data_IF_287767349822
#
_entry.id   IF_287767349822
#
_cell.length_a   1.000
_cell.length_b   1.000
_cell.length_c   1.000
_cell.angle_alpha   90.00
_cell.angle_beta   90.00
_cell.angle_gamma   90.00
#
_symmetry.space_group_name_H-M   'P 1'
#
loop_
_entity.id
_entity.type
_entity.pdbx_description
1 polymer ?
#
# COMPACT_ATOMS: atom_id res chain seq x y z
N UNK A 1 -4.89 17.40 -1.66
CA UNK A 1 -6.46 18.05 -2.02
C UNK A 1 -6.89 17.12 -3.35
N UNK A 2 -8.35 17.26 -3.17
CA UNK A 2 -8.88 16.90 -4.89
C UNK A 2 -8.05 16.71 -5.95
N UNK A 3 -8.17 18.21 -6.06
CA UNK A 3 -7.84 18.91 -7.08
C UNK A 3 -6.52 18.27 -7.75
N UNK A 4 -5.43 18.17 -6.65
CA UNK A 4 -3.98 17.68 -6.86
C UNK A 4 -3.91 16.12 -7.52
N UNK A 5 -5.27 15.15 -6.91
CA UNK A 5 -5.26 14.31 -7.45
C UNK A 5 -5.77 13.98 -8.69
N UNK A 6 -6.67 14.97 -8.83
CA UNK A 6 -7.38 15.00 -10.06
C UNK A 6 -6.61 15.10 -11.43
N UNK A 7 -5.65 15.98 -10.78
CA UNK A 7 -4.58 16.18 -12.05
C UNK A 7 -3.93 15.65 -12.37
N UNK A 8 -3.17 14.73 -11.37
CA UNK A 8 -2.00 13.28 -11.10
C UNK A 8 -2.93 12.69 -12.39
N UNK A 9 -4.20 12.02 -12.22
CA UNK A 9 -4.92 11.14 -13.09
C UNK A 9 -4.80 11.74 -14.69
N UNK A 10 -5.43 12.52 -14.81
CA UNK A 10 -5.42 13.19 -15.87
C UNK A 10 -4.13 13.54 -16.88
N UNK A 11 -3.14 13.37 -15.54
CA UNK A 11 -1.64 13.48 -16.90
C UNK A 11 -0.88 12.49 -17.37
N UNK A 12 -1.75 11.23 -16.25
CA UNK A 12 -1.30 9.99 -16.41
C UNK A 12 -2.20 9.57 -17.54
N UNK A 13 -3.40 9.49 -17.06
CA UNK A 13 -4.19 8.99 -18.67
C UNK A 13 -4.07 9.18 -20.32
N UNK A 14 -3.57 10.57 -19.97
CA UNK A 14 -2.83 11.44 -21.40
C UNK A 14 -1.67 10.90 -21.51
N UNK A 15 -0.64 10.48 -20.52
CA UNK A 15 0.33 10.01 -21.56
C UNK A 15 0.60 8.10 -21.68
N UNK A 16 -0.61 7.36 -21.26
CA UNK A 16 -1.17 6.12 -20.93
C UNK A 16 0.38 5.44 -20.25
N UNK A 17 0.51 6.41 -19.12
CA UNK A 17 1.54 5.97 -17.99
C UNK A 17 1.00 5.75 -16.47
N UNK A 18 1.28 5.15 -15.78
CA UNK A 18 0.82 4.69 -14.31
C UNK A 18 2.15 6.00 -13.43
N UNK A 19 1.55 6.57 -12.47
CA UNK A 19 1.57 7.33 -11.59
C UNK A 19 3.63 7.26 -11.06
N UNK A 20 3.83 7.68 -10.61
CA UNK A 20 5.68 7.25 -10.05
C UNK A 20 5.79 8.12 -8.96
N UNK A 21 5.76 7.98 -7.67
CA UNK A 21 6.22 8.85 -6.66
C UNK A 21 7.22 9.37 -6.52
N UNK A 22 8.04 9.94 -6.80
CA UNK A 22 9.78 10.90 -6.79
C UNK A 22 9.90 10.78 -5.59
N UNK A 23 8.76 10.79 -4.40
CA UNK A 23 9.04 11.24 -3.09
C UNK A 23 9.58 10.31 -2.27
N UNK A 24 9.08 9.05 -2.92
CA UNK A 24 8.65 7.42 -2.17
C UNK A 24 9.32 7.03 -3.31
N UNK A 25 10.16 6.84 -3.75
CA UNK A 25 10.30 5.82 -4.96
C UNK A 25 10.29 4.38 -4.71
N UNK A 26 10.49 3.50 -5.52
CA UNK A 26 10.09 2.12 -5.03
C UNK A 26 11.41 1.64 -5.18
N UNK A 27 12.47 2.15 -4.13
CA UNK A 27 13.76 1.12 -4.34
C UNK A 27 14.01 0.95 -2.58
N UNK A 28 15.26 0.84 -2.30
CA UNK A 28 15.70 0.62 -1.07
C UNK A 28 15.52 1.63 0.26
N UNK A 29 15.90 2.59 -0.64
CA UNK A 29 15.79 3.73 0.04
C UNK A 29 14.35 4.16 0.95
N UNK A 30 13.18 3.79 0.56
CA UNK A 30 12.32 4.22 1.18
C UNK A 30 11.42 2.49 2.07
N UNK A 31 12.15 1.56 2.22
CA UNK A 31 12.29 0.37 2.55
C UNK A 31 13.00 0.39 4.19
N UNK A 32 14.22 1.48 4.09
CA UNK A 32 15.37 1.43 4.88
C UNK A 32 14.91 3.12 5.95
N UNK A 33 14.09 3.59 5.88
CA UNK A 33 13.43 4.26 7.18
C UNK A 33 12.81 3.63 8.31
N UNK A 34 12.95 2.46 8.14
CA UNK A 34 11.91 1.61 9.75
C UNK A 34 13.42 1.48 10.41
N UNK A 35 13.46 1.44 11.69
CA UNK A 35 14.64 0.77 12.67
C UNK A 35 14.93 -0.85 12.46
N UNK A 36 15.86 -1.47 11.94
CA UNK A 36 16.24 -2.24 11.44
C UNK A 36 17.27 -3.43 12.92
N UNK A 37 16.59 -4.14 13.28
CA UNK A 37 17.10 -4.85 14.27
C UNK A 37 16.39 -6.42 13.44
N UNK A 38 15.41 -6.75 12.78
CA UNK A 38 15.14 -8.29 12.50
C UNK A 38 14.63 -8.16 10.89
N UNK A 39 14.16 -7.40 10.15
CA UNK A 39 13.74 -7.08 8.96
C UNK A 39 14.52 -7.28 7.75
N UNK A 40 16.00 -7.31 8.15
CA UNK A 40 16.93 -7.53 6.97
C UNK A 40 17.19 -8.68 6.30
N UNK A 41 16.69 -9.82 6.61
CA UNK A 41 17.35 -11.23 6.35
C UNK A 41 16.48 -11.74 5.04
N UNK A 42 15.28 -10.90 4.45
CA UNK A 42 14.38 -11.21 3.28
C UNK A 42 15.13 -9.97 2.94
N UNK A 43 14.99 -9.11 3.26
CA UNK A 43 15.04 -7.57 2.12
C UNK A 43 15.90 -7.30 1.24
N UNK A 44 17.35 -8.04 2.50
CA UNK A 44 18.74 -8.04 1.22
C UNK A 44 18.76 -8.68 0.71
N UNK A 45 18.30 -9.27 -0.38
CA UNK A 45 18.34 -10.54 -1.34
C UNK A 45 18.22 -9.35 -2.83
N UNK A 46 18.29 -8.45 -2.89
CA UNK A 46 18.35 -7.85 -3.95
C UNK A 46 17.19 -7.89 -4.78
N UNK A 47 16.03 -8.18 -4.86
CA UNK A 47 15.02 -8.18 -5.32
C UNK A 47 13.45 -7.94 -4.81
N UNK A 48 13.95 -6.44 -4.37
CA UNK A 48 12.47 -5.75 -3.95
C UNK A 48 11.94 -5.70 -5.32
N UNK A 49 10.94 -6.93 -5.60
CA UNK A 49 10.22 -6.78 -6.69
C UNK A 49 9.38 -6.09 -6.26
N UNK A 50 9.29 -4.94 -6.51
CA UNK A 50 7.73 -3.79 -6.33
C UNK A 50 7.06 -4.21 -7.44
N UNK A 51 5.33 -4.44 -6.67
CA UNK A 51 4.96 -4.37 -8.03
C UNK A 51 3.65 -3.74 -7.65
N UNK A 52 2.94 -3.69 -8.94
CA UNK A 52 1.35 -2.59 -8.63
C UNK A 52 0.75 -3.63 -8.35
N UNK A 53 -0.47 -3.40 -7.91
CA UNK A 53 -1.43 -4.69 -7.83
C UNK A 53 -2.43 -5.44 -9.39
N UNK A 54 -2.08 -4.14 -9.88
CA UNK A 54 -2.65 -4.88 -11.47
C UNK A 54 -1.38 -6.32 -12.29
N UNK A 55 -0.45 -6.02 -11.52
CA UNK A 55 0.74 -6.80 -11.39
C UNK A 55 0.83 -8.56 -11.35
N UNK A 56 -0.06 -8.59 -10.03
CA UNK A 56 -0.37 -9.40 -9.10
C UNK A 56 -1.76 -10.26 -8.87
N UNK A 57 -2.83 -9.49 -9.75
CA UNK A 57 -3.74 -9.81 -9.84
C UNK A 57 -4.31 -9.17 -10.74
N UNK A 58 -5.46 -10.40 -11.48
CA UNK A 58 -5.78 -9.77 -13.19
C UNK A 58 -6.96 -8.81 -12.75
N UNK A 59 -7.98 -9.20 -11.63
CA UNK A 59 -8.67 -7.55 -11.71
C UNK A 59 -8.86 -7.02 -10.15
N UNK A 60 -7.56 -6.59 -9.65
CA UNK A 60 -7.75 -5.98 -8.30
C UNK A 60 -8.62 -4.96 -8.08
N UNK A 61 -9.25 -5.23 -6.61
CA UNK A 61 -10.20 -4.69 -6.15
C UNK A 61 -9.40 -3.46 -4.95
N UNK A 62 -9.87 -2.44 -5.03
CA UNK A 62 -9.22 -1.14 -4.05
C UNK A 62 -10.09 -1.79 -2.79
N UNK A 63 -11.54 -1.85 -2.77
CA UNK A 63 -12.20 -2.47 -1.29
C UNK A 63 -13.12 -3.02 -2.37
N UNK A 64 -13.40 -4.16 -1.61
CA UNK A 64 -14.88 -5.32 -1.85
C UNK A 64 -16.18 -4.17 -1.32
N UNK A 65 -17.49 -5.13 -1.43
CA UNK A 65 -18.35 -4.86 -0.89
C UNK A 65 -18.58 -4.00 0.50
N UNK A 66 -17.75 -4.70 1.46
CA UNK A 66 -17.38 -4.48 2.84
C UNK A 66 -16.20 -4.40 2.93
N UNK A 67 -15.64 -3.84 3.77
CA UNK A 67 -14.07 -3.86 4.48
C UNK A 67 -14.51 -4.50 6.13
N UNK A 68 -13.52 -5.03 6.55
CA UNK A 68 -13.90 -5.60 7.89
C UNK A 68 -12.54 -6.11 8.60
N UNK A 69 -12.19 -6.22 9.25
CA UNK A 69 -10.86 -6.30 10.01
C UNK A 69 -10.09 -7.85 9.86
N UNK A 70 -10.81 -8.83 8.92
CA UNK A 70 -10.03 -9.72 7.92
C UNK A 70 -9.51 -9.03 7.12
N UNK A 71 -9.84 -8.30 6.23
CA UNK A 71 -9.22 -8.23 5.30
C UNK A 71 -7.75 -7.37 5.49
N UNK A 72 -7.29 -6.95 7.41
CA UNK A 72 -5.87 -6.41 7.01
C UNK A 72 -5.10 -7.66 7.37
N UNK A 73 -4.68 -8.69 7.19
CA UNK A 73 -3.69 -10.02 7.42
C UNK A 73 -2.27 -9.52 8.06
N UNK A 74 -1.54 -10.14 8.50
CA UNK A 74 -0.53 -9.25 9.10
C UNK A 74 0.83 -9.90 7.85
N UNK A 75 1.41 -8.77 7.66
CA UNK A 75 2.62 -8.77 6.86
C UNK A 75 3.19 -9.17 7.36
N UNK A 76 4.56 -9.78 6.83
CA UNK A 76 5.51 -9.60 6.79
C UNK A 76 6.82 -8.35 7.25
N UNK A 77 7.18 -7.98 8.23
CA UNK A 77 7.73 -6.68 8.59
C UNK A 77 6.20 -5.75 8.86
N UNK A 78 4.87 -5.88 8.79
CA UNK A 78 4.11 -4.97 9.63
C UNK A 78 4.02 -4.40 11.18
N UNK A 79 4.01 -3.34 11.69
CA UNK A 79 4.20 -3.19 12.31
C UNK A 79 2.51 -3.22 13.26
N UNK A 80 2.39 -4.33 14.21
CA UNK A 80 1.80 -4.78 15.17
C UNK A 80 0.76 -3.63 15.46
N UNK A 81 1.08 -3.23 16.26
CA UNK A 81 0.23 -1.39 16.76
C UNK A 81 -0.51 -0.65 15.42
N UNK A 82 -0.15 -0.49 14.01
CA UNK A 82 -0.95 0.13 12.73
C UNK A 82 -1.55 -0.99 12.84
N UNK A 83 -1.34 -2.13 12.39
CA UNK A 83 -2.35 -3.52 11.86
C UNK A 83 -3.42 -3.32 12.77
N UNK A 84 -3.19 -3.36 14.29
CA UNK A 84 -4.69 -3.34 14.79
C UNK A 84 -5.34 -2.33 15.30
N UNK A 85 -4.68 -0.98 14.91
CA UNK A 85 -5.88 0.59 14.58
C UNK A 85 -6.17 0.09 12.92
N UNK A 86 -6.20 -0.18 11.82
CA UNK A 86 -6.21 -0.48 10.58
C UNK A 86 -7.73 -1.33 10.95
N UNK A 87 -7.51 -2.71 11.82
CA UNK A 87 -8.17 -3.41 12.20
C UNK A 87 -9.87 -2.96 12.50
N UNK A 88 -9.46 -2.43 13.54
CA UNK A 88 -10.47 -1.72 14.44
C UNK A 88 -11.08 -0.68 13.63
N UNK A 89 -9.93 0.04 12.84
CA UNK A 89 -11.01 0.75 11.26
C UNK A 89 -11.88 0.10 10.81
N UNK A 90 -11.29 -0.91 10.56
CA UNK A 90 -12.23 -1.75 9.38
C UNK A 90 -13.37 -2.59 9.96
N UNK A 91 -13.38 -2.58 11.19
CA UNK A 91 -14.77 -3.24 12.24
C UNK A 91 -16.19 -2.34 12.24
N UNK A 92 -15.14 -0.82 11.91
CA UNK A 92 -16.27 0.14 12.55
C UNK A 92 -16.81 0.59 11.41
N UNK A 93 -16.56 0.70 10.29
CA UNK A 93 -16.30 0.70 8.40
C UNK A 93 -18.20 0.14 8.15
N UNK A 94 -18.65 -0.22 9.33
CA UNK A 94 -20.23 -0.35 8.98
C UNK A 94 -21.46 -0.62 10.13
N UNK A 95 -20.89 0.59 11.12
CA UNK A 95 -21.57 0.69 12.54
C UNK A 95 -22.01 2.21 11.97
N UNK A 96 -23.11 2.38 11.90
CA UNK A 96 -23.58 3.81 11.53
C UNK A 96 -23.52 4.52 12.62
N UNK A 97 -23.23 5.88 13.31
CA UNK A 97 -23.52 6.44 14.92
C UNK A 97 -24.62 7.30 14.16
#
# INVERSE_FOLDING_TARGET
GPDLINSIIRLCDRNRDHYKDHTFPPNQASLNRIPKKEALTFLGSGRTGWKRLGDCCEKPVLFGDTVSSEDVPRGEGTSVWLRGQLSALAANNGRSI
#
